data_IF_085509366748
#
_entry.id   IF_085509366748
#
_cell.length_a   1.000
_cell.length_b   1.000
_cell.length_c   1.000
_cell.angle_alpha   90.00
_cell.angle_beta   90.00
_cell.angle_gamma   90.00
#
_symmetry.space_group_name_H-M   'P 1'
#
loop_
_entity.id
_entity.type
_entity.pdbx_description
1 polymer ?
#
# COMPACT_ATOMS: atom_id res chain seq x y z
N UNK A 1 8.57 53.17 -16.88
CA UNK A 1 7.98 52.75 -17.63
C UNK A 1 8.97 51.39 -18.34
N UNK A 2 10.23 51.56 -18.30
CA UNK A 2 10.96 50.80 -18.77
C UNK A 2 10.95 49.38 -18.05
N UNK A 3 10.69 49.27 -16.55
CA UNK A 3 10.78 48.21 -15.52
C UNK A 3 9.21 47.73 -15.89
N UNK A 4 8.82 47.88 -16.40
CA UNK A 4 6.88 47.19 -16.67
C UNK A 4 7.10 46.70 -17.75
N UNK A 5 7.84 47.20 -18.85
CA UNK A 5 8.30 46.43 -20.49
C UNK A 5 8.79 45.46 -19.80
N UNK A 6 9.88 45.17 -19.16
CA UNK A 6 10.71 44.25 -18.80
C UNK A 6 10.41 43.08 -17.93
N UNK A 7 9.01 43.24 -17.30
CA UNK A 7 8.05 42.11 -16.61
C UNK A 7 7.30 41.81 -17.42
N UNK A 8 6.67 42.54 -18.58
CA UNK A 8 5.89 42.13 -19.38
C UNK A 8 6.54 41.41 -20.88
N UNK A 9 7.74 41.24 -21.14
CA UNK A 9 8.41 40.92 -21.77
C UNK A 9 8.74 39.25 -21.19
N UNK A 10 8.91 39.68 -20.18
CA UNK A 10 9.57 38.11 -18.99
C UNK A 10 8.42 37.37 -19.29
N UNK A 11 6.92 37.65 -18.93
CA UNK A 11 6.10 36.97 -18.66
C UNK A 11 5.73 36.44 -20.28
N UNK A 12 6.04 37.38 -21.66
CA UNK A 12 5.26 36.61 -22.70
C UNK A 12 6.67 35.27 -23.19
N UNK A 13 7.67 35.68 -22.84
CA UNK A 13 8.61 34.87 -22.88
C UNK A 13 8.48 33.38 -22.07
N UNK A 14 7.95 33.52 -20.92
CA UNK A 14 7.65 32.23 -20.00
C UNK A 14 6.48 31.54 -20.47
N UNK A 15 5.56 32.57 -21.23
CA UNK A 15 3.80 32.14 -21.78
C UNK A 15 4.82 30.86 -23.29
N UNK A 16 5.80 31.45 -23.94
CA UNK A 16 5.67 30.69 -25.33
C UNK A 16 6.47 30.12 -24.80
N UNK A 17 7.23 29.58 -24.22
CA UNK A 17 8.45 28.60 -23.66
C UNK A 17 6.96 27.33 -23.16
N UNK A 18 6.17 27.83 -22.58
CA UNK A 18 5.08 26.70 -21.84
C UNK A 18 4.33 26.09 -23.20
N UNK A 19 3.84 26.62 -23.99
CA UNK A 19 3.51 26.42 -25.10
C UNK A 19 3.95 25.65 -25.81
N UNK A 20 5.47 25.81 -26.41
CA UNK A 20 6.13 24.68 -27.10
C UNK A 20 6.43 23.74 -26.49
N UNK A 21 6.61 23.67 -25.38
CA UNK A 21 6.66 22.36 -24.22
C UNK A 21 5.49 21.40 -24.33
N UNK A 22 4.56 21.80 -24.50
CA UNK A 22 3.23 21.05 -24.42
C UNK A 22 2.99 20.83 -25.95
N UNK A 23 3.52 21.58 -27.26
CA UNK A 23 3.15 21.16 -28.48
C UNK A 23 4.53 20.07 -29.05
N UNK A 24 5.72 20.29 -28.46
CA UNK A 24 6.61 18.79 -28.50
C UNK A 24 6.09 17.54 -27.86
N UNK A 25 5.81 17.75 -26.88
CA UNK A 25 5.29 16.44 -26.20
C UNK A 25 3.99 15.91 -26.58
N UNK A 26 2.70 16.66 -27.15
CA UNK A 26 2.06 16.10 -28.40
C UNK A 26 2.29 15.42 -29.76
N UNK A 27 3.46 16.21 -30.18
CA UNK A 27 3.79 15.68 -31.15
C UNK A 27 4.90 14.56 -31.20
N UNK A 28 5.68 14.29 -29.86
CA UNK A 28 6.04 13.35 -29.63
C UNK A 28 5.36 11.88 -29.34
N UNK A 29 3.61 12.45 -29.15
CA UNK A 29 2.82 10.99 -29.27
C UNK A 29 2.02 10.87 -30.10
N UNK A 30 1.96 11.51 -30.28
CA UNK A 30 1.35 11.03 -32.58
C UNK A 30 2.09 10.14 -32.77
N UNK A 31 3.20 10.25 -32.88
CA UNK A 31 4.22 9.66 -33.56
C UNK A 31 4.46 8.15 -33.48
N UNK A 32 4.41 8.01 -31.67
CA UNK A 32 4.52 6.62 -31.56
C UNK A 32 3.86 5.65 -31.74
N UNK A 33 2.29 6.74 -32.24
CA UNK A 33 1.22 5.29 -31.99
C UNK A 33 0.82 5.63 -33.66
N UNK A 34 1.15 6.02 -34.65
CA UNK A 34 0.64 5.96 -35.99
C UNK A 34 2.09 4.30 -36.53
N UNK A 35 2.61 3.96 -35.83
CA UNK A 35 3.99 2.91 -35.91
C UNK A 35 3.22 1.44 -35.33
N UNK A 36 1.79 0.85 -34.88
CA UNK A 36 1.11 -0.08 -34.18
C UNK A 36 -0.05 -0.52 -34.67
N UNK A 37 -0.86 0.12 -36.28
CA UNK A 37 -2.13 -0.48 -36.74
C UNK A 37 -1.36 -1.28 -37.50
N UNK A 38 -1.30 -2.55 -37.19
CA UNK A 38 -1.57 -3.64 -38.36
C UNK A 38 -2.77 -4.35 -38.10
N UNK A 39 -3.71 -3.91 -39.57
CA UNK A 39 -4.82 -4.74 -39.09
C UNK A 39 -5.03 -6.47 -39.23
N UNK A 40 -5.63 -6.52 -38.61
CA UNK A 40 -5.58 -8.23 -38.39
C UNK A 40 -7.11 -8.70 -37.08
N UNK A 41 -8.30 -8.58 -38.54
CA UNK A 41 -9.55 -9.05 -37.62
C UNK A 41 -9.44 -10.74 -38.17
N UNK A 42 -9.59 -11.18 -36.98
CA UNK A 42 -10.41 -12.64 -37.07
C UNK A 42 -10.85 -13.20 -36.22
N UNK A 43 -12.17 -13.13 -36.28
CA UNK A 43 -13.00 -13.74 -35.36
C UNK A 43 -13.07 -15.31 -35.17
N UNK A 44 -12.82 -15.65 -33.60
CA UNK A 44 -13.05 -17.24 -33.83
C UNK A 44 -13.37 -17.76 -32.19
N UNK A 45 -14.93 -18.25 -32.73
CA UNK A 45 -15.40 -19.27 -32.59
C UNK A 45 -15.26 -19.65 -30.31
N UNK A 46 -16.11 -19.71 -29.92
CA UNK A 46 -16.44 -19.95 -28.29
C UNK A 46 -17.12 -21.46 -28.94
N UNK A 47 -16.08 -22.29 -27.83
CA UNK A 47 -16.68 -23.73 -28.01
C UNK A 47 -16.75 -24.41 -26.59
N UNK A 48 -17.68 -24.70 -25.85
CA UNK A 48 -18.31 -25.56 -24.86
C UNK A 48 -18.19 -26.58 -24.90
N UNK A 49 -17.25 -27.04 -23.79
CA UNK A 49 -17.30 -28.76 -23.42
C UNK A 49 -17.53 -28.72 -21.73
N UNK A 50 -18.42 -29.44 -21.46
CA UNK A 50 -18.90 -29.65 -20.28
C UNK A 50 -18.49 -31.30 -20.89
N UNK A 51 -18.09 -32.14 -19.60
CA UNK A 51 -18.19 -33.10 -19.44
C UNK A 51 -17.62 -34.15 -17.83
N UNK A 52 -18.13 -34.13 -17.29
CA UNK A 52 -17.88 -34.99 -16.39
C UNK A 52 -16.79 -36.01 -16.05
N UNK A 53 -15.77 -36.82 -15.00
CA UNK A 53 -16.19 -37.43 -13.75
C UNK A 53 -14.87 -38.04 -13.15
N UNK A 54 -15.64 -38.29 -11.53
CA UNK A 54 -14.19 -38.83 -10.82
C UNK A 54 -13.72 -39.93 -11.07
N UNK A 55 -12.44 -39.62 -10.67
CA UNK A 55 -11.44 -41.23 -11.07
C UNK A 55 -10.40 -40.84 -9.16
N UNK A 56 -10.89 -41.31 -8.33
CA UNK A 56 -9.82 -41.64 -7.49
C UNK A 56 -8.66 -43.48 -7.88
N UNK A 57 -7.27 -43.29 -8.20
CA UNK A 57 -6.43 -44.29 -8.23
C UNK A 57 -5.26 -44.40 -8.05
N UNK A 58 -5.47 -44.92 -7.15
CA UNK A 58 -4.05 -45.74 -6.15
C UNK A 58 -3.22 -46.41 -6.75
N UNK A 59 -2.47 -46.48 -7.62
CA UNK A 59 -1.39 -47.33 -7.44
C UNK A 59 0.20 -48.00 -7.38
N UNK A 60 0.51 -47.95 -6.40
CA UNK A 60 1.45 -49.35 -5.86
C UNK A 60 3.09 -49.16 -6.33
N UNK A 61 3.52 -49.67 -4.94
CA UNK A 61 4.93 -49.74 -5.30
C UNK A 61 5.67 -51.52 -5.33
N UNK A 62 6.04 -51.66 -6.70
CA UNK A 62 6.87 -53.51 -6.50
C UNK A 62 7.09 -53.02 -7.58
N UNK A 63 8.88 -53.01 -7.78
CA UNK A 63 9.86 -53.63 -8.62
C UNK A 63 10.81 -54.52 -7.43
N UNK A 64 10.12 -55.89 -7.79
CA UNK A 64 10.91 -57.21 -7.17
C UNK A 64 12.06 -57.26 -7.84
N UNK A 65 13.69 -57.80 -6.86
CA UNK A 65 14.53 -58.46 -7.76
C UNK A 65 14.90 -59.50 -8.36
N UNK A 66 14.65 -60.04 -9.95
CA UNK A 66 14.83 -61.23 -10.66
C UNK A 66 16.50 -61.54 -10.87
N UNK A 67 16.79 -62.64 -9.80
CA UNK A 67 18.31 -63.00 -10.18
C UNK A 67 17.98 -64.45 -11.40
N UNK A 68 18.79 -64.31 -12.25
CA UNK A 68 18.92 -64.96 -13.38
C UNK A 68 20.28 -65.66 -13.46
N UNK A 69 20.35 -67.19 -13.58
CA UNK A 69 21.68 -67.97 -13.45
C UNK A 69 22.55 -67.85 -14.68
N UNK A 70 23.59 -67.87 -13.85
CA UNK A 70 24.41 -68.91 -15.23
C UNK A 70 25.61 -69.19 -14.67
N UNK A 71 25.48 -71.06 -14.78
CA UNK A 71 25.95 -72.34 -14.47
C UNK A 71 27.38 -72.59 -15.15
N UNK A 72 28.42 -73.00 -15.05
CA UNK A 72 29.57 -73.81 -15.71
C UNK A 72 30.53 -72.70 -16.04
N UNK A 73 32.02 -72.89 -15.78
CA UNK A 73 32.34 -74.17 -15.50
C UNK A 73 34.16 -73.74 -15.03
N UNK A 74 34.96 -74.37 -14.00
CA UNK A 74 36.53 -74.67 -13.65
C UNK A 74 37.19 -74.75 -15.38
N UNK A 75 37.40 -74.03 -15.91
CA UNK A 75 38.65 -74.07 -16.74
C UNK A 75 39.94 -73.25 -16.21
N UNK A 76 41.34 -73.57 -15.83
CA UNK A 76 42.44 -73.30 -15.22
C UNK A 76 42.90 -71.99 -16.64
N UNK A 77 43.39 -70.75 -16.22
CA UNK A 77 43.96 -69.96 -16.77
C UNK A 77 44.75 -68.91 -15.98
N UNK A 78 45.82 -68.88 -15.16
CA UNK A 78 46.31 -68.29 -13.73
C UNK A 78 46.64 -66.84 -14.29
N UNK A 79 46.35 -66.76 -15.78
CA UNK A 79 46.96 -65.56 -16.25
C UNK A 79 46.31 -64.35 -16.39
N UNK A 80 44.65 -64.59 -16.15
CA UNK A 80 44.00 -64.12 -16.81
C UNK A 80 43.29 -62.79 -15.37
N UNK A 81 43.71 -63.40 -14.32
CA UNK A 81 43.07 -62.18 -12.94
C UNK A 81 43.62 -60.87 -13.00
N UNK A 82 44.62 -60.76 -13.43
CA UNK A 82 45.38 -58.96 -13.67
C UNK A 82 44.07 -57.60 -14.72
N UNK A 83 43.99 -58.86 -15.59
CA UNK A 83 43.49 -58.17 -16.99
C UNK A 83 41.82 -58.15 -16.29
N UNK A 84 41.31 -58.96 -15.86
CA UNK A 84 40.34 -59.07 -14.97
C UNK A 84 40.05 -57.70 -13.99
N UNK A 85 40.71 -57.92 -13.02
CA UNK A 85 41.13 -56.49 -12.28
C UNK A 85 40.81 -55.54 -12.44
N UNK A 86 41.70 -55.45 -13.82
CA UNK A 86 41.44 -54.14 -14.41
C UNK A 86 39.98 -53.62 -15.01
N UNK A 87 39.64 -54.96 -15.51
CA UNK A 87 38.19 -54.71 -16.01
C UNK A 87 36.75 -54.00 -15.08
N UNK A 88 36.98 -55.00 -13.93
CA UNK A 88 36.06 -54.54 -13.08
C UNK A 88 36.29 -53.54 -12.09
N UNK A 89 37.62 -52.77 -12.20
CA UNK A 89 37.55 -51.42 -11.60
C UNK A 89 37.15 -50.43 -12.53
N UNK A 90 37.47 -50.64 -14.40
CA UNK A 90 36.65 -49.47 -15.08
C UNK A 90 35.34 -49.50 -14.54
N UNK A 91 34.49 -50.70 -15.27
CA UNK A 91 33.80 -51.24 -15.06
C UNK A 91 32.78 -50.25 -13.49
N UNK A 92 33.06 -50.28 -12.62
CA UNK A 92 32.71 -49.70 -11.48
C UNK A 92 33.03 -48.15 -11.27
N UNK A 93 34.17 -47.44 -11.94
CA UNK A 93 34.31 -46.10 -12.62
C UNK A 93 33.61 -45.71 -13.18
N UNK A 94 32.92 -46.74 -14.50
CA UNK A 94 31.58 -46.12 -15.37
C UNK A 94 30.64 -46.33 -14.67
N UNK A 95 30.03 -47.09 -13.67
CA UNK A 95 28.97 -47.39 -13.07
C UNK A 95 28.56 -46.26 -12.24
N UNK A 96 29.31 -45.93 -11.31
CA UNK A 96 29.40 -45.03 -10.44
C UNK A 96 29.41 -43.25 -11.13
N UNK A 97 30.44 -43.15 -12.42
CA UNK A 97 30.20 -42.17 -12.93
C UNK A 97 28.66 -42.08 -13.52
N UNK A 98 28.16 -42.79 -14.18
CA UNK A 98 27.13 -42.85 -14.59
C UNK A 98 25.89 -42.62 -13.68
N UNK A 99 25.92 -43.09 -12.51
CA UNK A 99 25.10 -42.97 -11.30
C UNK A 99 25.22 -41.13 -10.83
N UNK A 100 25.88 -40.78 -11.21
CA UNK A 100 26.49 -39.63 -10.47
C UNK A 100 25.90 -38.72 -11.48
N UNK A 101 25.71 -39.14 -13.18
CA UNK A 101 25.49 -38.04 -13.57
C UNK A 101 23.90 -38.26 -13.83
N UNK A 102 23.25 -39.59 -13.76
CA UNK A 102 22.16 -40.29 -13.75
C UNK A 102 21.79 -38.36 -12.64
N UNK A 103 22.05 -39.02 -11.63
CA UNK A 103 21.75 -38.23 -10.45
C UNK A 103 21.72 -36.88 -10.41
N UNK A 104 22.91 -36.37 -10.89
CA UNK A 104 23.14 -34.78 -11.55
C UNK A 104 21.63 -34.53 -12.27
N UNK A 105 21.82 -35.33 -13.17
CA UNK A 105 20.83 -34.70 -14.58
C UNK A 105 19.28 -34.45 -13.55
N UNK A 106 18.93 -35.78 -12.94
CA UNK A 106 18.16 -35.86 -11.90
C UNK A 106 17.79 -34.57 -11.17
N UNK A 107 18.58 -33.85 -10.38
CA UNK A 107 19.15 -32.60 -9.60
C UNK A 107 18.75 -31.17 -10.43
N UNK A 108 19.31 -31.33 -11.29
CA UNK A 108 19.53 -30.86 -12.73
C UNK A 108 17.81 -30.23 -13.08
N UNK A 109 17.20 -30.95 -13.24
CA UNK A 109 15.71 -31.20 -14.23
C UNK A 109 14.90 -30.75 -12.74
N UNK A 110 15.19 -31.31 -11.49
CA UNK A 110 14.18 -30.53 -10.39
C UNK A 110 14.24 -29.08 -10.41
N UNK A 111 15.90 -28.66 -10.37
CA UNK A 111 15.86 -27.15 -10.17
C UNK A 111 15.69 -26.31 -11.35
N UNK A 112 15.82 -26.83 -12.92
CA UNK A 112 14.95 -26.08 -13.91
C UNK A 112 13.63 -26.18 -13.45
N UNK A 113 12.94 -27.38 -12.90
CA UNK A 113 11.29 -27.49 -13.05
C UNK A 113 11.04 -26.01 -11.63
N UNK A 114 11.80 -25.92 -10.71
CA UNK A 114 11.58 -25.00 -9.87
C UNK A 114 11.74 -23.71 -10.18
N UNK A 115 12.35 -23.64 -10.82
CA UNK A 115 12.95 -22.59 -11.77
C UNK A 115 11.53 -21.76 -12.29
N UNK A 116 11.15 -22.47 -13.44
CA UNK A 116 10.35 -22.53 -14.36
C UNK A 116 9.05 -22.47 -13.53
N UNK A 117 8.63 -23.13 -12.54
CA UNK A 117 7.42 -22.68 -11.63
C UNK A 117 7.57 -21.40 -10.65
N UNK A 118 9.03 -20.92 -10.50
CA UNK A 118 8.94 -19.11 -10.05
C UNK A 118 9.21 -18.26 -10.82
N UNK A 119 9.34 -18.44 -12.56
CA UNK A 119 8.73 -18.07 -13.54
C UNK A 119 7.76 -18.11 -13.90
N UNK A 120 7.03 -18.14 -13.79
CA UNK A 120 5.72 -18.80 -13.79
C UNK A 120 4.88 -18.20 -12.90
N UNK A 121 5.23 -18.30 -11.86
CA UNK A 121 4.10 -17.15 -10.33
C UNK A 121 4.59 -16.06 -10.73
N UNK A 122 5.92 -15.62 -11.35
CA UNK A 122 6.48 -14.24 -11.58
C UNK A 122 5.65 -13.55 -12.49
N UNK A 123 5.09 -14.23 -13.66
CA UNK A 123 4.63 -14.26 -14.65
C UNK A 123 2.93 -14.05 -14.61
N UNK A 124 2.51 -14.92 -13.84
CA UNK A 124 0.83 -14.70 -13.24
C UNK A 124 0.98 -13.42 -12.13
N UNK A 125 2.06 -12.92 -11.40
CA UNK A 125 1.75 -12.28 -10.57
C UNK A 125 1.73 -10.83 -11.36
N UNK A 126 2.82 -10.85 -12.55
CA UNK A 126 2.80 -9.54 -13.15
C UNK A 126 1.42 -9.21 -14.32
N UNK A 127 1.06 -10.86 -14.40
CA UNK A 127 0.04 -10.82 -15.39
C UNK A 127 -1.54 -9.59 -14.26
N UNK A 128 -1.69 -10.69 -13.09
CA UNK A 128 -2.75 -9.92 -12.21
C UNK A 128 -2.42 -8.07 -12.00
N UNK A 129 -1.03 -7.89 -11.80
CA UNK A 129 -0.70 -6.79 -11.85
C UNK A 129 -1.38 -5.62 -12.87
N UNK A 130 -1.06 -6.11 -14.42
CA UNK A 130 -1.24 -5.71 -15.24
C UNK A 130 -2.73 -5.46 -15.69
N UNK A 131 -3.39 -6.55 -15.33
CA UNK A 131 -4.50 -6.23 -15.13
C UNK A 131 -5.55 -5.77 -14.00
N UNK A 132 -5.23 -5.29 -13.07
CA UNK A 132 -5.14 -4.48 -12.17
C UNK A 132 -5.31 -2.99 -12.82
N UNK A 133 -3.80 -2.38 -13.21
CA UNK A 133 -3.93 -1.63 -13.90
C UNK A 133 -4.47 -1.12 -15.01
N UNK A 134 -4.98 -2.03 -15.66
CA UNK A 134 -6.16 -1.87 -16.94
C UNK A 134 -7.48 -1.59 -15.88
N UNK A 135 -7.79 -2.19 -15.33
CA UNK A 135 -9.03 -2.01 -14.75
C UNK A 135 -9.14 -0.65 -14.27
N UNK A 136 -7.94 -0.35 -13.62
CA UNK A 136 -7.51 0.98 -12.68
C UNK A 136 -7.72 1.91 -13.79
N UNK A 137 -7.42 2.05 -15.10
CA UNK A 137 -7.68 2.70 -16.40
C UNK A 137 -8.73 3.02 -16.98
N UNK A 138 -9.58 1.90 -17.24
CA UNK A 138 -11.00 1.76 -17.62
C UNK A 138 -11.98 2.35 -16.44
N UNK A 139 -11.48 2.40 -15.14
CA UNK A 139 -12.25 2.82 -13.96
C UNK A 139 -12.30 4.66 -14.50
N UNK A 140 -10.64 5.07 -14.77
CA UNK A 140 -10.15 6.39 -14.70
C UNK A 140 -11.11 7.16 -16.00
N UNK A 141 -11.33 5.89 -17.61
CA UNK A 141 -11.71 6.43 -18.47
C UNK A 141 -13.42 6.55 -18.29
N UNK A 142 -14.02 5.90 -17.57
CA UNK A 142 -15.36 5.67 -17.60
C UNK A 142 -16.02 6.93 -16.05
N UNK A 143 -14.65 7.59 -15.65
CA UNK A 143 -15.06 8.54 -14.42
C UNK A 143 -14.84 9.72 -15.56
N UNK A 144 -13.98 9.91 -16.34
CA UNK A 144 -13.18 11.17 -17.42
C UNK A 144 -14.33 10.85 -18.27
N UNK A 145 -15.25 10.05 -19.49
CA UNK A 145 -16.62 9.76 -20.05
C UNK A 145 -17.33 10.54 -19.19
N UNK A 146 -17.69 9.88 -18.25
CA UNK A 146 -19.17 10.48 -17.28
C UNK A 146 -18.61 11.98 -16.64
N UNK A 147 -17.68 12.74 -16.45
CA UNK A 147 -16.97 14.18 -16.35
C UNK A 147 -17.74 14.98 -17.81
N UNK A 148 -17.17 14.50 -18.79
CA UNK A 148 -17.21 14.61 -20.07
C UNK A 148 -18.68 14.70 -20.40
N UNK A 149 -19.58 13.57 -20.48
CA UNK A 149 -21.38 13.70 -20.50
C UNK A 149 -21.75 14.63 -19.52
N UNK A 150 -21.09 14.64 -18.11
CA UNK A 150 -21.75 15.68 -17.10
C UNK A 150 -21.48 17.22 -17.95
N UNK A 151 -20.07 17.83 -18.45
CA UNK A 151 -20.14 18.61 -18.98
C UNK A 151 -20.66 19.07 -19.97
N UNK A 152 -20.76 18.07 -20.62
CA UNK A 152 -21.46 18.14 -22.30
C UNK A 152 -23.22 18.37 -21.91
N UNK A 153 -23.76 17.53 -20.77
CA UNK A 153 -24.68 18.21 -19.76
C UNK A 153 -24.90 19.29 -19.19
N UNK A 154 -23.37 19.80 -18.82
CA UNK A 154 -23.54 21.02 -18.37
C UNK A 154 -23.26 22.48 -19.14
N UNK A 155 -22.86 22.09 -20.48
CA UNK A 155 -22.86 23.31 -21.59
C UNK A 155 -24.36 23.34 -21.57
N UNK A 156 -25.41 22.91 -20.79
CA UNK A 156 -26.43 23.73 -20.25
C UNK A 156 -26.00 25.01 -19.90
N UNK A 157 -26.16 26.07 -20.56
CA UNK A 157 -25.70 27.43 -20.32
C UNK A 157 -25.99 27.78 -19.04
N UNK A 158 -25.05 28.67 -18.41
CA UNK A 158 -25.24 29.03 -17.03
C UNK A 158 -26.38 29.04 -16.10
N UNK A 159 -26.63 28.90 -15.06
CA UNK A 159 -28.20 29.17 -14.58
C UNK A 159 -28.51 30.47 -15.08
N UNK A 160 -27.46 31.27 -14.78
CA UNK A 160 -27.76 33.12 -15.21
C UNK A 160 -28.12 32.87 -16.25
N UNK A 161 -27.85 32.77 -17.10
CA UNK A 161 -28.43 32.61 -18.98
C UNK A 161 -29.86 31.89 -19.23
N UNK A 162 -29.89 31.09 -18.78
CA UNK A 162 -31.63 30.32 -18.23
C UNK A 162 -32.65 31.23 -17.47
N UNK A 163 -31.81 32.02 -16.65
CA UNK A 163 -33.14 32.94 -16.23
C UNK A 163 -33.15 34.40 -16.87
N UNK A 164 -32.08 34.51 -17.61
CA UNK A 164 -32.08 35.81 -18.52
C UNK A 164 -32.79 35.84 -19.99
N UNK A 165 -33.29 34.32 -20.18
CA UNK A 165 -33.94 33.70 -21.39
C UNK A 165 -35.45 33.87 -20.40
N UNK A 166 -35.85 33.51 -19.36
CA UNK A 166 -37.11 33.30 -18.91
C UNK A 166 -37.57 34.76 -18.79
N UNK A 167 -36.82 35.81 -18.43
CA UNK A 167 -37.48 36.79 -18.06
C UNK A 167 -37.66 37.81 -19.14
N UNK A 168 -37.32 37.25 -20.51
CA UNK A 168 -37.19 38.02 -21.67
C UNK A 168 -38.54 36.99 -22.34
N UNK A 169 -38.37 36.11 -21.89
CA UNK A 169 -39.64 35.36 -22.50
C UNK A 169 -40.70 35.51 -21.79
N UNK A 170 -40.96 36.25 -20.58
CA UNK A 170 -42.12 36.77 -19.44
C UNK A 170 -42.42 38.19 -20.45
N UNK A 171 -41.43 39.12 -20.56
CA UNK A 171 -41.74 40.21 -21.19
C UNK A 171 -42.56 40.41 -22.27
N UNK A 172 -42.01 39.14 -23.17
CA UNK A 172 -42.57 39.12 -24.43
C UNK A 172 -44.38 38.52 -24.64
N UNK A 173 -44.32 37.56 -23.37
CA UNK A 173 -45.70 36.85 -23.34
C UNK A 173 -46.38 38.02 -22.35
N UNK A 174 -46.22 39.03 -22.11
CA UNK A 174 -46.85 39.76 -21.19
C UNK A 174 -47.62 41.22 -22.22
N UNK A 175 -46.16 41.20 -22.88
CA UNK A 175 -46.48 42.30 -24.32
C UNK A 175 -47.51 41.95 -25.32
N UNK A 176 -47.55 40.31 -25.87
CA UNK A 176 -48.46 39.75 -26.62
C UNK A 176 -49.74 39.59 -25.85
N UNK A 177 -49.91 39.63 -24.70
CA UNK A 177 -51.61 39.45 -23.63
C UNK A 177 -51.77 41.14 -23.64
N UNK A 178 -51.24 41.85 -23.79
CA UNK A 178 -51.75 43.30 -23.61
C UNK A 178 -52.29 43.57 -25.21
N UNK A 179 -51.53 42.70 -26.42
CA UNK A 179 -51.81 43.09 -27.97
C UNK A 179 -53.14 42.47 -27.98
N UNK A 180 -53.14 41.58 -27.26
CA UNK A 180 -54.84 40.47 -27.35
C UNK A 180 -55.40 40.99 -26.58
N UNK A 181 -55.11 41.63 -25.76
CA UNK A 181 -56.58 42.63 -24.92
C UNK A 181 -56.74 43.57 -26.04
N UNK A 182 -56.05 44.38 -26.56
CA UNK A 182 -56.32 45.38 -27.35
C UNK A 182 -57.09 44.98 -28.19
N UNK A 183 -56.51 43.63 -29.34
CA UNK A 183 -57.32 43.62 -30.56
C UNK A 183 -58.52 42.63 -29.98
N UNK A 184 -59.05 42.54 -28.84
CA UNK A 184 -60.06 41.76 -28.17
C UNK A 184 -61.15 43.12 -28.15
N UNK A 185 -60.78 44.53 -27.54
CA UNK A 185 -61.61 45.29 -27.15
C UNK A 185 -62.03 46.00 -28.97
N UNK A 186 -61.30 46.00 -29.94
CA UNK A 186 -61.07 46.59 -31.24
C UNK A 186 -62.32 45.54 -32.11
N UNK A 187 -62.14 44.08 -31.49
CA UNK A 187 -63.41 43.48 -32.31
C UNK A 187 -64.34 43.12 -31.70
N UNK A 188 -64.85 43.83 -30.38
CA UNK A 188 -66.29 44.20 -29.32
C UNK A 188 -66.65 45.66 -30.34
N UNK A 189 -65.57 46.76 -30.68
CA UNK A 189 -66.23 47.56 -31.02
C UNK A 189 -66.53 47.64 -32.42
N UNK A 190 -65.99 47.17 -33.11
CA UNK A 190 -66.49 46.27 -34.63
C UNK A 190 -67.85 45.99 -34.61
N UNK A 191 -67.63 45.08 -34.04
CA UNK A 191 -69.10 43.82 -33.58
C UNK A 191 -70.12 44.66 -33.25
N UNK A 192 -70.43 45.84 -32.76
CA UNK A 192 -71.24 46.82 -32.01
C UNK A 192 -71.27 47.96 -33.34
N UNK A 193 -70.09 48.54 -34.01
CA UNK A 193 -70.59 49.16 -35.22
C UNK A 193 -71.32 48.68 -35.77
N UNK A 194 -71.25 47.09 -36.40
CA UNK A 194 -71.98 46.53 -37.65
C UNK A 194 -72.94 46.04 -37.63
N UNK A 195 -73.17 46.37 -35.77
CA UNK A 195 -74.73 46.47 -35.74
C UNK A 195 -75.45 47.49 -35.91
N UNK A 196 -74.72 48.50 -35.47
CA UNK A 196 -75.72 49.91 -36.09
C UNK A 196 -75.48 50.40 -37.36
N UNK A 197 -74.40 49.58 -38.51
CA UNK A 197 -74.61 50.41 -39.59
C UNK A 197 -75.75 49.53 -40.18
N UNK A 198 -76.75 50.39 -41.08
CA UNK A 198 -77.77 49.54 -41.90
C UNK A 198 -77.48 49.65 -43.32
N UNK A 199 -76.44 50.66 -43.68
CA UNK A 199 -75.77 50.78 -45.16
C UNK A 199 -74.96 49.41 -45.36
N UNK A 200 -75.87 48.76 -46.94
CA UNK A 200 -74.92 47.73 -47.35
C UNK A 200 -73.41 47.43 -47.47
N UNK A 201 -73.00 48.52 -48.18
CA UNK A 201 -71.45 48.63 -48.56
C UNK A 201 -70.44 48.61 -47.45
N UNK A 202 -70.73 49.78 -46.56
CA UNK A 202 -70.40 49.69 -45.30
C UNK A 202 -70.29 48.94 -44.44
N UNK A 203 -71.52 47.78 -44.24
CA UNK A 203 -71.29 46.33 -43.32
C UNK A 203 -70.34 45.28 -44.08
N UNK A 204 -70.05 45.51 -45.29
CA UNK A 204 -68.77 44.39 -45.78
C UNK A 204 -67.91 44.63 -45.82
N UNK A 205 -67.82 46.08 -45.79
CA UNK A 205 -66.15 46.37 -45.50
C UNK A 205 -65.78 46.14 -43.52
N UNK A 206 -66.87 46.35 -43.24
CA UNK A 206 -66.63 46.36 -41.60
C UNK A 206 -66.64 44.91 -41.35
N UNK A 207 -66.89 44.18 -41.83
CA UNK A 207 -66.96 41.82 -41.43
C UNK A 207 -65.52 41.64 -42.50
N UNK A 208 -64.85 42.63 -43.50
CA UNK A 208 -63.58 42.28 -44.05
C UNK A 208 -62.50 42.55 -42.72
N UNK A 209 -62.89 43.89 -41.94
CA UNK A 209 -61.78 44.67 -41.36
C UNK A 209 -62.04 43.51 -40.06
N UNK A 210 -63.06 43.03 -39.68
CA UNK A 210 -63.29 42.15 -38.18
C UNK A 210 -62.47 41.45 -38.78
N UNK A 211 -62.98 40.47 -39.67
CA UNK A 211 -62.00 38.99 -40.11
C UNK A 211 -60.94 39.16 -39.93
N UNK A 212 -60.39 40.51 -40.99
CA UNK A 212 -58.72 40.70 -40.43
C UNK A 212 -58.34 40.54 -39.09
N UNK A 213 -59.47 41.23 -37.85
CA UNK A 213 -58.91 41.69 -36.63
C UNK A 213 -58.66 40.43 -35.90
N UNK A 214 -59.87 39.58 -36.30
CA UNK A 214 -60.46 38.54 -35.69
C UNK A 214 -59.02 37.38 -35.90
N UNK A 215 -58.30 37.15 -36.86
CA UNK A 215 -57.55 36.49 -37.91
C UNK A 215 -55.64 36.53 -36.94
N UNK A 216 -55.56 38.06 -37.00
CA UNK A 216 -54.40 38.21 -36.59
C UNK A 216 -54.61 38.34 -34.70
N UNK A 217 -55.81 38.42 -34.10
CA UNK A 217 -55.99 37.80 -32.28
C UNK A 217 -55.87 36.35 -32.50
N UNK A 218 -55.83 35.30 -33.84
CA UNK A 218 -55.96 34.06 -33.50
C UNK A 218 -54.11 33.49 -33.80
N UNK A 219 -53.85 34.03 -34.46
CA UNK A 219 -52.14 34.75 -34.50
C UNK A 219 -51.47 34.97 -33.13
N UNK A 220 -52.00 35.58 -32.75
CA UNK A 220 -51.30 36.12 -31.22
C UNK A 220 -51.62 34.79 -30.19
N UNK A 221 -52.65 34.31 -30.46
CA UNK A 221 -53.03 33.18 -29.46
C UNK A 221 -51.74 32.24 -29.11
N UNK A 222 -51.79 32.07 -30.70
CA UNK A 222 -50.84 30.73 -31.04
C UNK A 222 -49.45 30.80 -30.74
N UNK A 223 -48.78 32.13 -30.80
CA UNK A 223 -47.55 32.56 -30.55
C UNK A 223 -47.76 32.86 -29.28
N UNK A 224 -48.39 33.05 -28.30
CA UNK A 224 -48.86 33.01 -26.58
C UNK A 224 -48.57 31.27 -26.39
N UNK A 225 -49.36 30.28 -26.73
CA UNK A 225 -49.30 29.21 -26.73
C UNK A 225 -47.42 28.31 -26.65
N UNK A 226 -47.61 28.85 -27.93
CA UNK A 226 -45.82 28.26 -28.67
C UNK A 226 -45.05 28.64 -27.81
N UNK A 227 -45.31 30.11 -26.94
CA UNK A 227 -43.84 30.91 -26.36
C UNK A 227 -43.64 29.89 -24.88
N UNK A 228 -45.19 30.20 -24.06
CA UNK A 228 -45.48 29.13 -23.22
C UNK A 228 -45.03 27.88 -23.07
N UNK A 229 -44.89 27.18 -23.96
CA UNK A 229 -44.82 25.39 -23.79
C UNK A 229 -42.94 25.98 -24.14
N UNK A 230 -42.00 26.57 -24.56
CA UNK A 230 -40.75 26.91 -25.04
C UNK A 230 -40.55 27.50 -23.55
N UNK A 231 -41.15 28.25 -22.57
CA UNK A 231 -40.29 28.46 -21.60
C UNK A 231 -40.74 27.17 -20.14
N UNK A 232 -41.79 26.60 -20.40
CA UNK A 232 -41.95 25.38 -20.01
C UNK A 232 -41.02 24.50 -19.64
N UNK A 233 -40.35 24.03 -21.14
CA UNK A 233 -39.02 23.17 -21.50
C UNK A 233 -38.34 23.83 -20.69
N UNK A 234 -37.69 25.07 -20.73
CA UNK A 234 -36.22 25.82 -20.08
C UNK A 234 -36.79 25.78 -18.75
N UNK A 235 -38.11 26.27 -17.66
CA UNK A 235 -37.64 25.44 -16.57
C UNK A 235 -37.21 24.44 -16.23
N UNK A 236 -38.19 22.91 -16.93
CA UNK A 236 -37.64 21.67 -16.74
C UNK A 236 -36.29 21.36 -16.61
N UNK A 237 -35.35 21.85 -17.53
CA UNK A 237 -34.02 22.05 -18.39
C UNK A 237 -33.44 22.79 -17.12
N UNK A 238 -33.63 23.98 -15.99
CA UNK A 238 -33.02 24.78 -14.73
C UNK A 238 -33.27 23.91 -13.42
N UNK A 239 -34.46 23.29 -13.54
CA UNK A 239 -34.48 22.13 -12.41
C UNK A 239 -33.40 20.92 -12.49
N UNK A 240 -33.80 20.47 -13.56
CA UNK A 240 -32.00 19.36 -13.61
C UNK A 240 -31.12 19.86 -13.10
N UNK A 241 -30.90 21.67 -14.07
CA UNK A 241 -29.23 21.67 -13.71
C UNK A 241 -29.38 22.03 -11.99
N UNK A 242 -30.66 22.32 -11.45
CA UNK A 242 -30.36 22.41 -9.81
C UNK A 242 -29.99 21.39 -9.02
N UNK A 243 -30.74 20.42 -9.47
CA UNK A 243 -30.51 18.70 -8.87
C UNK A 243 -29.43 18.40 -9.32
N UNK A 244 -28.75 18.70 -10.62
CA UNK A 244 -27.44 18.16 -10.49
C UNK A 244 -26.23 19.01 -10.16
N UNK A 245 -26.32 20.13 -10.14
CA UNK A 245 -25.62 21.38 -8.73
C UNK A 245 -25.53 20.81 -7.43
N UNK A 246 -26.84 19.99 -7.43
CA UNK A 246 -26.66 19.75 -5.70
C UNK A 246 -25.96 18.43 -5.86
N UNK A 247 -26.34 17.57 -6.43
CA UNK A 247 -25.30 16.17 -6.44
C UNK A 247 -24.12 16.33 -6.45
N UNK A 248 -23.45 17.42 -7.71
CA UNK A 248 -21.63 17.76 -7.78
C UNK A 248 -21.25 17.86 -6.06
N UNK A 249 -22.61 18.73 -5.73
CA UNK A 249 -21.84 19.19 -4.25
C UNK A 249 -22.07 18.29 -3.56
N UNK A 250 -22.84 17.29 -3.17
CA UNK A 250 -22.34 15.76 -2.73
C UNK A 250 -21.31 15.19 -2.97
N UNK A 251 -20.77 15.06 -3.85
CA UNK A 251 -19.78 14.28 -4.41
C UNK A 251 -18.53 14.89 -4.64
N UNK A 252 -18.64 16.09 -4.26
CA UNK A 252 -17.37 16.85 -3.84
C UNK A 252 -17.04 17.00 -2.48
N UNK A 253 -18.37 17.07 -1.62
CA UNK A 253 -17.73 16.50 -0.20
C UNK A 253 -17.38 15.40 0.28
N UNK A 254 -18.16 14.10 -0.35
CA UNK A 254 -17.51 13.10 -0.60
C UNK A 254 -15.73 12.85 -0.60
N UNK A 255 -15.60 13.08 -1.68
CA UNK A 255 -14.22 13.66 -2.40
C UNK A 255 -13.18 14.10 -1.36
N UNK A 256 -13.43 15.21 -0.69
CA UNK A 256 -12.45 15.81 0.17
C UNK A 256 -12.83 14.50 1.78
N UNK A 257 -13.96 14.56 2.00
CA UNK A 257 -13.88 13.52 3.58
C UNK A 257 -12.94 12.27 2.58
N UNK A 258 -13.24 11.39 2.07
CA UNK A 258 -11.81 10.56 1.39
C UNK A 258 -10.56 10.97 1.17
N UNK A 259 -10.28 12.10 0.79
CA UNK A 259 -8.86 12.62 0.39
C UNK A 259 -8.38 12.73 2.42
N UNK A 260 -9.61 13.40 3.06
CA UNK A 260 -8.86 13.62 4.07
C UNK A 260 -8.64 12.07 5.10
N UNK A 261 -9.66 10.78 5.50
CA UNK A 261 -9.47 9.55 5.40
C UNK A 261 -7.80 8.94 4.76
N UNK A 262 -7.99 9.39 4.01
CA UNK A 262 -6.34 9.08 3.16
C UNK A 262 -5.29 9.09 3.90
N UNK A 263 -5.31 10.46 4.25
CA UNK A 263 -4.16 11.07 5.17
C UNK A 263 -4.54 10.50 6.39
N UNK A 264 -5.61 10.59 6.99
CA UNK A 264 -5.25 10.04 8.20
C UNK A 264 -4.76 8.67 8.31
N UNK A 265 -5.18 7.52 6.80
CA UNK A 265 -4.10 6.45 7.45
C UNK A 265 -3.24 6.30 7.05
N UNK A 266 -2.35 7.24 6.24
CA UNK A 266 -1.43 7.65 5.71
C UNK A 266 -0.60 8.24 7.19
N UNK A 267 -0.57 8.95 8.10
CA UNK A 267 -0.27 9.61 9.10
C UNK A 267 0.11 8.42 10.13
N UNK A 268 -1.70 7.37 10.39
CA UNK A 268 -1.67 6.41 11.23
C UNK A 268 -0.05 5.32 10.89
N UNK A 269 0.42 5.20 9.54
CA UNK A 269 1.01 4.05 9.41
C UNK A 269 2.31 4.69 9.55
N UNK A 270 2.68 5.85 8.96
CA UNK A 270 4.04 6.39 9.16
C UNK A 270 4.57 6.29 10.63
N UNK A 271 3.39 6.84 11.87
CA UNK A 271 3.80 6.86 12.69
C UNK A 271 3.66 5.39 13.70
N UNK A 272 3.15 4.01 13.06
CA UNK A 272 3.82 3.09 13.55
C UNK A 272 5.12 2.87 13.39
N UNK A 273 5.06 2.45 12.08
CA UNK A 273 6.75 2.75 11.27
C UNK A 273 7.07 3.59 12.65
N UNK A 274 7.39 4.79 12.78
CA UNK A 274 8.31 5.03 13.97
C UNK A 274 7.87 4.79 15.30
N UNK A 275 7.30 4.56 15.11
CA UNK A 275 6.88 3.79 16.51
C UNK A 275 7.64 2.19 17.18
N UNK A 276 8.00 1.63 15.47
CA UNK A 276 8.31 0.30 16.02
C UNK A 276 10.66 0.97 15.84
N UNK A 277 10.77 1.95 15.14
CA UNK A 277 12.19 2.11 15.49
C UNK A 277 12.09 2.41 16.80
N UNK A 278 11.61 4.08 17.52
CA UNK A 278 11.74 4.84 18.30
C UNK A 278 11.80 3.44 20.15
N UNK A 279 10.91 2.00 20.08
CA UNK A 279 11.21 1.25 21.20
C UNK A 279 12.57 0.08 21.12
N UNK A 280 13.35 0.48 19.65
CA UNK A 280 14.40 0.16 19.67
C UNK A 280 15.65 1.29 20.48
N UNK A 281 15.27 2.24 19.93
CA UNK A 281 16.58 3.27 20.47
C UNK A 281 16.35 3.61 21.46
N UNK A 282 14.90 3.32 22.22
CA UNK A 282 14.24 3.92 23.84
C UNK A 282 13.99 2.69 24.42
N UNK A 283 15.33 1.65 24.40
CA UNK A 283 14.88 0.09 24.55
C UNK A 283 14.84 -0.10 26.54
N UNK A 284 15.42 0.76 26.80
CA UNK A 284 15.34 1.08 28.82
C UNK A 284 14.54 1.96 29.19
N UNK A 285 14.25 3.12 28.47
CA UNK A 285 13.44 4.31 28.80
C UNK A 285 12.24 4.76 28.63
N UNK A 286 10.91 3.99 29.48
CA UNK A 286 10.16 4.37 29.07
C UNK A 286 9.11 5.43 28.74
N UNK A 287 9.47 6.52 29.81
CA UNK A 287 9.61 8.02 29.67
C UNK A 287 9.74 9.08 28.40
N UNK A 288 11.54 8.21 28.28
CA UNK A 288 12.11 9.17 26.90
C UNK A 288 10.86 8.40 25.42
N UNK A 289 10.53 7.14 25.48
CA UNK A 289 10.17 6.44 24.27
C UNK A 289 8.67 7.29 24.08
N UNK A 290 8.28 7.81 25.30
CA UNK A 290 6.41 8.23 25.47
C UNK A 290 6.41 9.63 24.61
N UNK A 291 7.88 10.38 24.73
CA UNK A 291 8.22 11.71 24.66
C UNK A 291 8.17 11.68 23.21
N UNK A 292 8.71 11.15 23.20
CA UNK A 292 9.73 10.85 21.35
C UNK A 292 8.65 10.61 20.46
N UNK A 293 7.65 9.40 20.95
CA UNK A 293 6.32 9.11 19.72
C UNK A 293 5.25 10.07 20.08
N UNK A 294 4.87 11.18 20.88
CA UNK A 294 4.16 12.34 21.23
C UNK A 294 4.78 13.16 20.50
N UNK A 295 6.06 13.49 20.54
CA UNK A 295 6.52 14.66 19.42
C UNK A 295 6.55 14.13 18.03
N UNK A 296 6.77 12.53 17.27
CA UNK A 296 6.82 12.04 16.11
C UNK A 296 5.64 12.21 15.85
N UNK A 297 4.18 12.07 16.77
CA UNK A 297 2.83 12.03 16.43
C UNK A 297 2.47 13.48 15.74
N UNK A 298 2.83 14.45 16.87
CA UNK A 298 2.98 15.83 16.43
C UNK A 298 3.45 16.11 14.50
N UNK A 299 4.76 16.03 14.82
CA UNK A 299 5.55 16.02 13.48
C UNK A 299 4.45 15.76 12.04
N UNK A 300 4.60 14.62 12.02
CA UNK A 300 3.57 13.77 11.41
C UNK A 300 2.24 14.39 10.77
N UNK A 301 1.30 14.88 12.15
CA UNK A 301 0.33 15.46 11.79
C UNK A 301 0.79 16.94 11.17
N UNK A 302 1.68 17.86 11.50
CA UNK A 302 2.29 19.22 10.93
C UNK A 302 2.71 18.52 9.39
N UNK A 303 3.25 17.95 9.06
CA UNK A 303 4.02 17.34 7.92
C UNK A 303 3.03 16.80 6.86
N UNK A 304 1.55 16.63 7.62
CA UNK A 304 0.50 15.68 6.35
C UNK A 304 -0.94 16.90 6.25
N UNK A 305 -0.48 18.06 7.34
CA UNK A 305 -1.47 19.36 7.24
C UNK A 305 -2.98 18.60 7.83
N UNK A 306 -2.50 17.85 8.84
CA UNK A 306 -3.69 17.44 9.61
C UNK A 306 -4.14 18.13 10.41
N UNK A 307 -5.73 18.23 10.50
CA UNK A 307 -6.00 19.18 11.80
C UNK A 307 -6.18 18.78 13.01
N UNK A 308 -6.16 20.03 14.15
CA UNK A 308 -5.31 19.41 15.63
C UNK A 308 -6.81 18.35 16.26
N UNK A 309 -7.90 18.65 15.70
CA UNK A 309 -9.16 17.24 16.03
C UNK A 309 -8.76 16.27 15.62
N UNK A 310 -8.29 16.28 13.95
CA UNK A 310 -8.08 15.02 13.96
C UNK A 310 -6.58 13.76 14.38
N UNK A 311 -5.61 15.21 14.75
CA UNK A 311 -4.47 14.48 14.81
C UNK A 311 -4.57 14.15 17.02
N UNK A 312 -5.27 14.62 17.41
CA UNK A 312 -5.94 14.51 18.40
C UNK A 312 -6.34 12.73 18.51
N UNK A 313 -7.43 12.74 17.83
CA UNK A 313 -8.26 11.38 17.35
C UNK A 313 -7.27 9.94 17.36
N UNK A 314 -6.10 10.53 16.17
CA UNK A 314 -5.24 10.03 15.74
C UNK A 314 -4.26 8.95 16.65
N UNK A 315 -3.60 10.45 17.75
CA UNK A 315 -3.03 10.13 19.31
C UNK A 315 -3.63 8.95 20.09
N UNK A 316 -5.02 9.29 20.14
CA UNK A 316 -5.65 8.73 21.27
C UNK A 316 -5.78 7.14 20.64
N UNK A 317 -5.92 6.95 19.32
CA UNK A 317 -5.67 5.31 18.42
C UNK A 317 -4.25 4.56 18.70
N UNK A 318 -3.56 5.74 18.61
CA UNK A 318 -1.87 5.23 18.92
C UNK A 318 -1.42 4.73 20.31
N UNK A 319 -2.40 5.25 21.04
CA UNK A 319 -2.14 5.54 22.76
C UNK A 319 -2.28 4.10 23.62
N UNK A 320 -3.31 3.26 22.79
CA UNK A 320 -3.24 1.71 23.25
C UNK A 320 -1.70 0.61 22.65
N UNK A 321 -1.53 1.23 21.56
CA UNK A 321 -0.12 1.00 21.53
C UNK A 321 1.46 0.83 22.23
N UNK A 322 1.32 2.58 22.23
CA UNK A 322 2.19 3.17 23.10
C UNK A 322 2.79 2.64 24.15
N UNK A 323 0.72 2.50 24.88
CA UNK A 323 1.20 1.94 26.38
C UNK A 323 1.49 0.46 26.47
N UNK A 324 1.36 -0.66 25.60
CA UNK A 324 1.84 -1.60 25.68
C UNK A 324 3.02 -1.53 25.29
N UNK A 325 3.90 -1.17 24.44
CA UNK A 325 5.24 -1.29 24.10
C UNK A 325 6.19 -0.74 25.52
N UNK A 326 5.64 0.50 26.08
CA UNK A 326 6.06 0.70 27.09
C UNK A 326 6.46 0.50 27.86
N UNK A 327 5.09 -0.38 28.15
CA UNK A 327 5.21 -1.81 29.75
C UNK A 327 5.95 -2.75 29.24
N UNK A 328 6.94 -3.00 28.08
CA UNK A 328 7.28 -4.06 27.48
C UNK A 328 9.22 -3.31 27.87
N UNK A 329 9.17 -2.39 27.84
CA UNK A 329 10.48 -1.82 27.67
C UNK A 329 10.70 -1.97 29.62
N UNK A 330 9.58 -0.81 30.38
CA UNK A 330 9.65 -1.36 31.50
C UNK A 330 10.12 -2.56 32.26
N UNK A 331 9.38 -3.69 32.00
CA UNK A 331 9.93 -4.91 32.19
C UNK A 331 11.43 -5.57 31.57
N UNK A 332 11.98 -5.11 30.46
CA UNK A 332 12.91 -5.14 30.39
C UNK A 332 13.94 -4.87 30.69
N UNK A 333 13.73 -2.95 31.09
CA UNK A 333 14.83 -2.58 32.33
C UNK A 333 14.99 -2.86 33.85
N UNK A 334 13.68 -3.47 34.75
CA UNK A 334 13.79 -4.49 35.81
C UNK A 334 14.37 -5.27 35.77
N UNK A 335 13.86 -5.89 34.19
CA UNK A 335 15.11 -7.32 34.65
C UNK A 335 16.57 -7.56 34.43
N UNK A 336 16.97 -6.04 33.08
CA UNK A 336 17.95 -5.64 33.41
C UNK A 336 18.70 -5.36 34.73
N UNK A 337 17.86 -4.48 35.81
CA UNK A 337 18.72 -3.89 36.85
C UNK A 337 18.52 -5.15 37.69
N UNK A 338 17.50 -6.17 37.24
CA UNK A 338 17.77 -7.53 38.56
C UNK A 338 19.30 -7.97 38.48
N UNK A 339 19.22 -8.47 36.81
CA UNK A 339 20.59 -9.05 36.78
C UNK A 339 21.62 -8.34 37.11
N UNK A 340 21.37 -7.02 37.21
CA UNK A 340 23.01 -6.19 37.65
C UNK A 340 23.23 -6.22 38.91
N UNK A 341 22.17 -6.55 39.84
CA UNK A 341 22.49 -6.68 41.13
C UNK A 341 22.65 -7.75 41.73
N UNK A 342 21.94 -9.04 41.09
CA UNK A 342 22.53 -10.42 41.26
C UNK A 342 24.35 -10.55 40.77
N UNK A 343 24.70 -9.91 39.47
CA UNK A 343 25.90 -9.86 39.39
C UNK A 343 26.77 -8.97 40.38
N UNK A 344 26.56 -7.84 41.09
CA UNK A 344 27.10 -7.13 41.86
C UNK A 344 27.38 -7.98 43.02
N UNK A 345 26.14 -8.69 43.42
CA UNK A 345 26.15 -9.71 44.63
C UNK A 345 27.22 -10.63 44.59
N UNK A 346 27.10 -11.64 43.37
CA UNK A 346 27.96 -12.35 43.04
C UNK A 346 29.58 -11.67 43.23
N UNK A 347 29.64 -10.81 42.67
CA UNK A 347 31.08 -9.88 42.71
C UNK A 347 31.71 -9.74 44.04
N UNK A 348 30.65 -9.37 44.74
CA UNK A 348 31.30 -9.14 46.26
C UNK A 348 31.46 -10.09 47.29
N UNK A 349 30.27 -10.94 47.29
CA UNK A 349 30.59 -12.42 47.28
C UNK A 349 31.96 -12.83 47.05
N UNK A 350 32.37 -13.18 46.04
CA UNK A 350 34.04 -13.54 45.16
C UNK A 350 35.41 -12.90 45.69
N UNK A 351 34.85 -11.36 46.41
CA UNK A 351 35.94 -10.48 46.90
C UNK A 351 35.55 -10.92 48.28
N UNK A 352 34.95 -10.78 48.63
CA UNK A 352 34.67 -11.64 50.46
C UNK A 352 35.57 -12.83 50.65
N UNK A 353 35.21 -14.09 49.59
CA UNK A 353 35.77 -15.22 49.60
C UNK A 353 37.24 -15.17 49.36
N UNK A 354 37.77 -14.19 48.33
CA UNK A 354 38.88 -14.06 47.87
C UNK A 354 39.77 -13.39 49.29
N UNK A 355 39.75 -12.68 49.51
CA UNK A 355 39.82 -12.09 51.49
C UNK A 355 39.72 -13.26 52.08
N UNK A 356 38.95 -14.05 52.23
CA UNK A 356 39.21 -14.96 53.76
C UNK A 356 40.63 -16.38 52.83
N UNK A 357 40.11 -16.28 51.56
CA UNK A 357 41.33 -17.59 51.62
C UNK A 357 42.47 -16.67 51.65
N UNK A 358 42.77 -15.44 51.24
CA UNK A 358 44.13 -14.87 51.44
C UNK A 358 44.46 -14.65 53.19
N UNK A 359 43.81 -14.47 53.73
CA UNK A 359 43.79 -14.43 55.09
C UNK A 359 44.30 -16.08 55.47
N UNK A 360 43.40 -16.88 55.46
CA UNK A 360 43.80 -18.58 55.79
C UNK A 360 45.38 -18.74 54.96
N UNK A 361 45.68 -18.42 54.32
CA UNK A 361 47.04 -18.83 53.35
C UNK A 361 48.20 -17.37 54.14
N UNK A 362 47.68 -16.24 54.29
CA UNK A 362 48.90 -16.11 55.23
C UNK A 362 49.14 -16.99 56.61
N UNK A 363 47.75 -17.42 57.22
CA UNK A 363 48.16 -18.05 58.25
C UNK A 363 48.78 -18.93 58.43
N UNK A 364 48.75 -20.17 57.18
CA UNK A 364 49.53 -20.71 56.99
C UNK A 364 51.01 -21.16 56.70
N UNK A 365 51.14 -20.15 55.68
CA UNK A 365 52.51 -19.90 55.91
C UNK A 365 53.14 -19.26 56.83
N UNK A 366 52.60 -18.95 57.76
CA UNK A 366 53.34 -18.40 59.63
C UNK A 366 53.31 -19.53 59.94
N UNK A 367 52.58 -20.49 60.59
CA UNK A 367 52.34 -21.56 60.50
C UNK A 367 53.79 -22.47 60.24
N UNK A 368 53.58 -22.56 58.77
CA UNK A 368 54.68 -23.20 58.26
C UNK A 368 56.10 -22.96 58.53
N UNK A 369 55.94 -21.39 58.45
CA UNK A 369 57.53 -21.24 59.15
C UNK A 369 57.71 -21.11 60.54
N UNK A 370 56.24 -21.28 61.26
CA UNK A 370 57.25 -21.75 62.63
C UNK A 370 57.43 -23.57 62.76
N UNK A 371 56.87 -23.64 61.99
CA UNK A 371 56.82 -25.60 61.70
C UNK A 371 58.38 -26.06 61.42
N UNK A 372 58.61 -25.21 60.29
CA UNK A 372 60.24 -25.26 59.99
C UNK A 372 61.63 -24.81 60.63
N UNK A 373 61.11 -23.80 61.68
CA UNK A 373 62.02 -23.42 62.53
C UNK A 373 62.17 -24.50 63.71
N UNK A 374 60.71 -25.59 64.33
CA UNK A 374 61.06 -26.17 65.23
C UNK A 374 61.67 -27.55 64.44
N UNK A 375 61.75 -27.89 63.20
CA UNK A 375 62.36 -28.90 62.43
C UNK A 375 63.76 -28.58 62.70
N UNK A 376 64.05 -27.47 61.82
CA UNK A 376 65.93 -27.08 61.75
C UNK A 376 66.31 -26.85 63.40
N UNK A 377 65.50 -26.77 64.31
CA UNK A 377 66.35 -27.36 65.91
C UNK A 377 66.61 -28.15 66.11
N UNK A 378 65.26 -29.41 66.06
CA UNK A 378 65.18 -30.97 65.54
C UNK A 378 66.25 -31.14 65.07
N UNK A 379 66.79 -30.94 63.44
CA UNK A 379 67.76 -31.64 62.98
C UNK A 379 69.26 -31.35 63.85
N UNK A 380 69.36 -30.01 64.15
CA UNK A 380 70.50 -29.63 64.86
C UNK A 380 70.73 -30.42 66.33
N UNK A 381 69.63 -30.62 67.16
CA UNK A 381 70.03 -31.44 68.04
C UNK A 381 69.92 -32.76 67.99
N UNK A 382 68.96 -33.56 67.14
CA UNK A 382 69.49 -34.79 66.38
C UNK A 382 70.69 -34.83 66.21
N UNK A 383 71.65 -33.90 65.05
CA UNK A 383 72.93 -34.29 65.20
C UNK A 383 73.95 -33.98 65.95
N UNK A 384 73.92 -33.64 66.67
CA UNK A 384 74.50 -33.13 68.62
C UNK A 384 74.44 -33.74 69.34
N UNK A 385 73.15 -34.45 69.46
CA UNK A 385 72.75 -35.80 70.63
C UNK A 385 72.14 -36.87 69.82
N UNK A 386 72.44 -37.91 69.36
CA UNK A 386 71.70 -39.08 68.23
C UNK A 386 71.03 -40.15 69.26
N UNK A 387 71.34 -39.95 70.48
CA UNK A 387 70.63 -41.01 72.04
C UNK A 387 69.72 -40.22 72.57
N UNK A 388 69.76 -38.88 72.31
CA UNK A 388 68.47 -38.63 73.14
C UNK A 388 67.33 -37.59 71.55
N UNK A 389 67.70 -38.20 70.89
CA UNK A 389 67.09 -37.54 69.28
C UNK A 389 65.72 -38.65 68.99
N UNK A 390 65.36 -39.01 69.99
CA UNK A 390 64.08 -40.30 70.05
C UNK A 390 63.11 -39.28 70.91
N UNK A 391 63.81 -38.96 72.06
CA UNK A 391 62.90 -38.08 73.00
C UNK A 391 62.36 -36.87 72.31
N UNK A 392 63.19 -36.27 71.99
CA UNK A 392 63.18 -34.75 71.22
C UNK A 392 61.97 -34.93 69.84
N UNK A 393 62.45 -35.88 69.32
CA UNK A 393 61.23 -35.87 68.25
C UNK A 393 60.19 -37.09 68.62
N UNK A 394 60.03 -37.00 69.75
CA UNK A 394 58.46 -37.78 70.18
C UNK A 394 57.84 -36.45 71.35
N UNK A 395 58.88 -35.56 71.55
CA UNK A 395 58.14 -34.16 72.51
C UNK A 395 57.92 -33.25 71.43
N UNK A 396 58.10 -32.78 70.03
CA UNK A 396 57.57 -32.27 69.07
C UNK A 396 56.91 -32.90 68.02
N UNK A 397 56.82 -34.21 68.01
CA UNK A 397 55.70 -35.07 67.00
C UNK A 397 54.38 -34.47 67.44
N UNK A 398 54.08 -34.36 68.35
CA UNK A 398 52.33 -33.62 68.63
C UNK A 398 52.22 -32.36 67.83
N UNK A 399 53.76 -31.11 67.74
CA UNK A 399 53.62 -30.42 67.31
C UNK A 399 53.72 -29.92 66.04
N UNK A 400 54.86 -31.09 65.03
CA UNK A 400 55.04 -31.20 63.93
C UNK A 400 54.49 -32.09 62.78
N UNK A 401 53.22 -31.83 62.31
CA UNK A 401 52.91 -33.46 61.37
C UNK A 401 54.10 -33.56 60.95
N UNK A 402 54.54 -35.02 61.17
CA UNK A 402 54.89 -36.32 59.92
C UNK A 402 54.38 -36.07 58.67
N UNK A 403 54.49 -35.93 57.73
CA UNK A 403 53.97 -36.34 56.11
C UNK A 403 54.47 -38.00 55.97
#
# INVERSE_FOLDING_TARGET
MKVLLLVLLAMFISFSYAEESEVELENAYELENNNGVDENDNEEEVIEAEDDDNGDDEYDLEEEDDDEDGEYELEDDEDDEERRRRRRHRHFWHYRNWWLRRHWMRNWKRQMRRWRRQQEVKRRRMQRLREMHRRRFARKQRARELRRAMMKRLHVKTMSSYKKRIIAAEKRIANQKQMFKILKNKIIQLIYKLRQTQDAKQKVQLTAELKTVIDKSKEIRKAIVSRAVKQNMILRKLDNAKKVKAAIKKIYKEKMAIANEKRVIKAMNIIDSKINVLKHDHKYNAKKFQRAVAKEIKRTCKHLRITKKVCKKIANKMRSKVKYESKKIVKRYNKKQANLKKNLEKRIEGKMVKQTVKGMAKKFERNYHVMDKYRRVLDVTCRMDPKSCNFFRRSFGDMVPMF
#
